data_IF_009867062910
#
_entry.id   IF_009867062910
#
_cell.length_a   1.000
_cell.length_b   1.000
_cell.length_c   1.000
_cell.angle_alpha   90.00
_cell.angle_beta   90.00
_cell.angle_gamma   90.00
#
_symmetry.space_group_name_H-M   'P 1'
#
loop_
_entity.id
_entity.type
_entity.pdbx_description
1 polymer ?
#
# COMPACT_ATOMS: atom_id res chain seq x y z
N UNK A 1 16.64 11.57 20.66
CA UNK A 1 16.59 10.09 19.52
C UNK A 1 17.44 10.19 18.69
N UNK A 2 17.90 8.87 18.57
CA UNK A 2 19.06 9.13 17.36
C UNK A 2 19.46 8.95 16.32
N UNK A 3 20.29 9.85 16.05
CA UNK A 3 20.73 10.04 14.51
C UNK A 3 20.40 9.38 13.30
N UNK A 4 20.80 7.94 13.57
CA UNK A 4 20.12 6.86 12.71
C UNK A 4 18.55 6.59 12.24
N UNK A 5 17.57 6.63 13.17
CA UNK A 5 16.35 6.99 13.09
C UNK A 5 15.59 8.55 11.94
N UNK A 6 16.62 9.66 12.36
CA UNK A 6 16.59 10.97 11.43
C UNK A 6 16.81 11.40 10.71
N UNK A 7 18.06 10.08 10.03
CA UNK A 7 18.44 9.96 8.77
C UNK A 7 17.64 9.45 7.89
N UNK A 8 17.62 8.00 8.20
CA UNK A 8 16.44 7.19 7.60
C UNK A 8 15.24 7.62 7.36
N UNK A 9 14.49 8.33 8.20
CA UNK A 9 13.10 8.98 8.20
C UNK A 9 13.64 9.75 6.76
N UNK A 10 14.42 10.76 6.71
CA UNK A 10 14.69 12.00 5.45
C UNK A 10 14.75 10.61 4.42
N UNK A 11 15.30 10.22 4.44
CA UNK A 11 16.13 9.05 3.32
C UNK A 11 14.67 8.73 2.69
N UNK A 12 13.95 7.57 3.40
CA UNK A 12 12.53 7.29 3.12
C UNK A 12 11.83 8.70 2.49
N UNK A 13 11.65 9.37 3.36
CA UNK A 13 10.80 10.44 2.56
C UNK A 13 10.78 10.58 1.08
N UNK A 14 12.81 11.04 1.44
CA UNK A 14 13.17 11.30 -0.20
C UNK A 14 12.49 10.36 -1.50
N UNK A 15 13.32 9.06 -1.33
CA UNK A 15 12.97 8.12 -2.05
C UNK A 15 11.28 7.82 -2.24
N UNK A 16 10.41 7.52 -1.56
CA UNK A 16 9.25 8.03 -1.37
C UNK A 16 8.66 9.30 -2.33
N UNK A 17 9.09 10.19 -2.10
CA UNK A 17 8.62 11.70 -3.09
C UNK A 17 8.86 11.42 -4.10
N UNK A 18 10.25 10.94 -4.59
CA UNK A 18 10.71 10.50 -5.89
C UNK A 18 9.86 9.25 -6.59
N UNK A 19 9.38 8.23 -5.61
CA UNK A 19 8.51 7.41 -6.46
C UNK A 19 7.05 7.91 -6.69
N UNK A 20 6.36 9.04 -5.76
CA UNK A 20 5.29 9.79 -5.61
C UNK A 20 5.32 10.16 -7.69
N UNK A 21 6.68 11.41 -7.39
CA UNK A 21 6.52 11.90 -8.42
C UNK A 21 6.88 11.06 -9.99
N UNK A 22 7.25 9.80 -9.90
CA UNK A 22 7.39 8.83 -11.19
C UNK A 22 6.22 8.24 -11.52
N UNK A 23 5.79 7.81 -10.48
CA UNK A 23 4.13 6.81 -10.39
C UNK A 23 3.09 8.32 -10.84
N UNK A 24 3.12 9.77 -10.82
CA UNK A 24 2.26 10.57 -11.11
C UNK A 24 2.20 10.84 -12.10
N UNK A 25 3.84 11.13 -12.90
CA UNK A 25 3.88 11.24 -14.25
C UNK A 25 3.33 9.73 -15.28
N UNK A 26 3.81 8.63 -14.63
CA UNK A 26 2.79 7.57 -15.23
C UNK A 26 1.42 8.00 -15.74
N UNK A 27 0.92 8.34 -14.34
CA UNK A 27 -0.73 8.32 -14.32
C UNK A 27 -0.59 9.67 -15.72
N UNK A 28 0.18 10.75 -15.73
CA UNK A 28 -0.71 11.66 -16.22
C UNK A 28 -0.50 11.15 -17.75
N UNK A 29 0.40 10.21 -18.19
CA UNK A 29 0.40 9.90 -19.94
C UNK A 29 -0.61 9.07 -19.77
N UNK A 30 -1.02 7.85 -18.84
CA UNK A 30 -1.31 6.81 -19.35
C UNK A 30 -2.99 6.70 -18.72
N UNK A 31 -3.18 7.62 -17.98
CA UNK A 31 -4.60 7.80 -17.11
C UNK A 31 -4.84 6.22 -16.58
N UNK A 32 -3.79 5.73 -16.30
CA UNK A 32 -4.62 4.22 -15.47
C UNK A 32 -4.68 4.62 -14.23
N UNK A 33 -6.09 3.34 -13.81
CA UNK A 33 -6.10 4.06 -12.14
C UNK A 33 -5.32 3.38 -11.07
N UNK A 34 -4.59 2.76 -11.30
CA UNK A 34 -3.67 1.73 -10.55
C UNK A 34 -2.30 2.55 -10.33
N UNK A 35 -1.80 3.39 -11.53
CA UNK A 35 -0.67 4.75 -11.36
C UNK A 35 -1.25 5.95 -10.54
N UNK A 36 -2.70 6.50 -10.45
CA UNK A 36 -3.38 7.46 -9.81
C UNK A 36 -3.40 7.26 -7.99
N UNK A 37 -3.62 5.66 -7.91
CA UNK A 37 -3.64 5.23 -6.70
C UNK A 37 -2.32 5.08 -5.68
N UNK A 38 -1.12 4.70 -6.56
CA UNK A 38 0.21 4.35 -5.76
C UNK A 38 0.86 5.30 -5.70
N UNK A 39 0.72 6.28 -6.94
CA UNK A 39 0.92 7.72 -6.53
C UNK A 39 0.55 8.37 -5.09
N UNK A 40 -0.91 8.13 -4.87
CA UNK A 40 -1.43 8.98 -3.68
C UNK A 40 -0.42 8.09 -2.23
N UNK A 41 -0.23 6.84 -2.92
CA UNK A 41 0.00 6.03 -1.37
C UNK A 41 1.42 6.79 -1.27
N UNK A 42 2.31 6.63 -2.64
CA UNK A 42 3.25 7.14 -2.09
C UNK A 42 4.07 8.84 -1.81
N UNK A 43 2.70 9.79 -1.76
CA UNK A 43 2.48 10.74 -1.38
C UNK A 43 2.34 10.46 0.46
N UNK A 44 1.50 9.82 0.33
CA UNK A 44 1.04 9.62 1.59
C UNK A 44 2.07 9.15 2.42
N UNK A 45 3.25 8.20 2.05
CA UNK A 45 4.26 7.65 2.97
C UNK A 45 4.96 8.76 2.80
N UNK A 46 5.45 9.52 1.57
CA UNK A 46 6.42 10.81 1.87
C UNK A 46 5.97 11.54 2.74
N UNK A 47 4.96 12.56 2.65
CA UNK A 47 4.65 13.14 4.02
C UNK A 47 4.26 12.69 5.50
N UNK A 48 3.93 10.89 5.97
CA UNK A 48 4.34 10.46 6.75
C UNK A 48 6.01 10.38 7.03
N UNK A 49 6.49 10.20 6.15
CA UNK A 49 7.96 9.40 6.63
C UNK A 49 8.71 11.19 6.75
N UNK A 50 7.83 12.36 6.20
CA UNK A 50 8.58 13.30 6.53
C UNK A 50 8.27 13.84 7.96
N UNK A 51 6.90 13.64 8.50
CA UNK A 51 6.79 14.32 9.61
C UNK A 51 7.29 13.24 10.62
N UNK A 52 7.78 11.96 10.36
CA UNK A 52 8.53 11.53 10.75
C UNK A 52 9.58 12.00 11.43
N UNK A 53 10.45 12.40 10.15
CA UNK A 53 11.69 12.58 10.13
C UNK A 53 11.56 14.46 10.99
N UNK A 54 10.98 15.59 10.54
CA UNK A 54 10.39 16.61 11.53
C UNK A 54 10.65 16.36 13.13
N UNK A 55 9.87 15.47 13.59
CA UNK A 55 9.79 15.37 14.78
C UNK A 55 10.58 14.76 15.28
N UNK A 56 11.39 13.90 14.70
CA UNK A 56 12.83 13.31 14.80
C UNK A 56 14.13 14.57 15.44
N UNK A 57 13.88 15.41 14.14
CA UNK A 57 14.71 16.48 14.29
C UNK A 57 14.15 17.64 15.56
N UNK A 58 13.08 17.90 15.52
CA UNK A 58 12.75 19.49 15.84
C UNK A 58 11.43 18.82 17.47
N UNK A 59 11.32 17.29 18.12
CA UNK A 59 10.72 16.82 19.20
C UNK A 59 9.16 16.28 18.23
N UNK A 60 8.13 15.85 19.20
CA UNK A 60 7.20 15.64 19.17
C UNK A 60 5.87 16.68 19.22
N UNK A 61 5.37 17.26 18.05
CA UNK A 61 4.09 17.99 18.58
C UNK A 61 2.52 17.08 18.09
N UNK A 62 1.72 17.67 18.93
CA UNK A 62 0.28 17.02 18.59
C UNK A 62 -0.13 16.97 16.74
N UNK A 63 0.78 18.11 16.23
CA UNK A 63 0.29 18.57 14.52
C UNK A 63 1.17 17.66 13.76
N UNK A 64 2.03 17.23 14.07
CA UNK A 64 3.16 16.70 13.83
C UNK A 64 3.08 14.99 13.83
N UNK A 65 2.46 14.60 14.89
CA UNK A 65 1.60 13.62 15.11
C UNK A 65 0.36 12.86 14.75
N UNK A 66 -0.27 14.00 14.34
CA UNK A 66 -1.38 13.77 13.69
C UNK A 66 -1.16 13.51 12.37
N UNK A 67 -0.66 14.15 11.84
CA UNK A 67 0.04 14.26 10.31
C UNK A 67 0.61 12.76 10.37
N UNK A 68 1.77 12.47 10.67
CA UNK A 68 2.31 10.95 10.55
C UNK A 68 1.20 9.99 10.77
N UNK A 69 0.53 10.19 11.71
CA UNK A 69 -0.77 9.23 11.87
C UNK A 69 -1.46 8.73 10.85
N UNK A 70 -2.31 9.91 10.45
CA UNK A 70 -3.11 10.05 9.53
C UNK A 70 -2.68 9.37 8.16
N UNK A 71 -1.54 10.08 7.86
CA UNK A 71 -0.94 9.71 6.28
C UNK A 71 -0.69 8.33 6.60
N UNK A 72 0.83 8.12 7.25
CA UNK A 72 1.31 6.48 7.64
C UNK A 72 0.26 5.56 7.88
N UNK A 73 -0.60 5.59 9.09
CA UNK A 73 -1.29 4.21 9.83
C UNK A 73 -2.74 4.29 9.26
N UNK A 74 -3.45 5.68 8.58
CA UNK A 74 -4.79 5.58 8.51
C UNK A 74 -4.77 5.58 6.63
N UNK A 75 -4.12 5.46 6.07
CA UNK A 75 -4.86 6.07 4.55
C UNK A 75 -3.66 5.61 3.83
N UNK A 76 -2.51 5.22 4.08
CA UNK A 76 -1.24 4.89 3.16
C UNK A 76 -1.54 4.00 2.57
N UNK A 77 -1.91 2.54 3.65
CA UNK A 77 -2.17 1.40 2.97
C UNK A 77 -3.42 1.30 1.91
N UNK A 78 -4.16 1.69 2.36
CA UNK A 78 -5.41 1.59 1.63
C UNK A 78 -5.32 2.13 0.36
N UNK A 79 -4.66 3.30 -0.18
CA UNK A 79 -4.25 3.63 -1.42
C UNK A 79 -3.16 2.83 -1.89
N UNK A 80 -2.57 2.08 -1.41
CA UNK A 80 -1.73 0.90 -1.90
C UNK A 80 -2.31 0.15 -2.14
N UNK A 81 -3.58 -0.90 -1.47
CA UNK A 81 -4.34 -1.80 -1.75
C UNK A 81 -5.06 -1.16 -2.77
N UNK A 82 -5.84 -0.25 -2.87
CA UNK A 82 -6.78 0.13 -4.12
C UNK A 82 -5.61 0.00 -5.51
N UNK A 83 -4.37 0.54 -5.18
CA UNK A 83 -4.02 0.37 -6.94
C UNK A 83 -3.52 -1.24 -6.97
N UNK A 84 -2.86 -1.99 -5.92
CA UNK A 84 -3.11 -3.61 -5.77
C UNK A 84 -4.26 -4.31 -6.67
N UNK A 85 -5.62 -3.97 -6.59
CA UNK A 85 -6.80 -4.26 -7.19
C UNK A 85 -6.88 -3.67 -8.35
N UNK A 86 -7.00 -2.08 -8.86
CA UNK A 86 -6.94 -2.06 -9.99
C UNK A 86 -6.29 -2.27 -10.96
N UNK A 87 -4.65 -2.46 -10.30
CA UNK A 87 -3.71 -3.72 -11.52
C UNK A 87 -4.43 -5.29 -11.72
N UNK A 88 -5.22 -5.90 -10.34
CA UNK A 88 -5.86 -7.60 -10.63
C UNK A 88 -6.96 -7.35 -11.53
N UNK A 89 -8.09 -6.41 -11.30
CA UNK A 89 -9.27 -6.28 -11.52
C UNK A 89 -9.92 -5.20 -12.69
N UNK A 90 -8.92 -4.26 -12.89
CA UNK A 90 -9.08 -3.04 -13.88
C UNK A 90 -10.05 -1.67 -13.76
N UNK A 91 -10.22 -1.28 -14.14
CA UNK A 91 -10.62 -0.06 -13.79
C UNK A 91 -12.11 -0.20 -13.62
N UNK A 92 -12.98 -1.23 -14.14
CA UNK A 92 -14.57 -0.98 -13.66
C UNK A 92 -14.84 -1.38 -12.09
N UNK A 93 -13.75 -2.09 -11.67
CA UNK A 93 -14.10 -2.55 -10.12
C UNK A 93 -13.21 -1.19 -9.36
N UNK A 94 -11.85 -0.68 -9.94
CA UNK A 94 -11.28 0.02 -8.94
C UNK A 94 -12.03 1.95 -9.21
N UNK A 95 -12.35 2.04 -10.43
CA UNK A 95 -12.78 3.51 -10.17
C UNK A 95 -14.39 4.14 -9.46
N UNK A 96 -15.02 2.81 -8.77
CA UNK A 96 -16.37 3.23 -7.65
C UNK A 96 -15.53 2.69 -6.49
N UNK A 97 -14.53 1.89 -6.21
CA UNK A 97 -13.91 1.84 -4.92
C UNK A 97 -12.57 3.35 -4.86
N UNK A 98 -11.75 3.72 -5.61
CA UNK A 98 -11.19 4.76 -5.54
C UNK A 98 -12.28 6.07 -4.88
N UNK A 99 -13.30 6.48 -5.31
CA UNK A 99 -14.58 6.92 -4.84
C UNK A 99 -14.72 6.95 -3.49
N UNK A 100 -15.16 5.84 -3.08
CA UNK A 100 -15.74 5.19 -1.72
C UNK A 100 -14.45 5.36 -0.87
N UNK A 101 -13.28 5.37 -1.24
CA UNK A 101 -12.02 5.60 -0.55
C UNK A 101 -11.68 7.31 -0.61
N UNK A 102 -11.77 7.73 -1.44
CA UNK A 102 -11.46 9.43 -1.14
C UNK A 102 -12.81 9.92 -0.37
N UNK A 103 -13.97 9.70 -0.31
CA UNK A 103 -14.93 10.11 1.01
C UNK A 103 -14.44 9.59 1.96
N UNK A 104 -13.77 7.76 2.29
CA UNK A 104 -13.58 7.43 3.52
C UNK A 104 -12.13 8.73 4.54
N UNK A 105 -11.42 8.84 2.94
CA UNK A 105 -10.15 9.16 3.31
C UNK A 105 -10.31 11.21 4.01
N UNK A 106 -11.56 11.33 2.93
CA UNK A 106 -12.17 12.77 3.76
C UNK A 106 -12.31 12.60 5.01
N UNK A 107 -13.28 11.69 5.38
CA UNK A 107 -13.67 11.26 6.13
C UNK A 107 -12.80 11.14 7.55
N UNK A 108 -11.80 10.35 7.53
CA UNK A 108 -10.82 10.15 8.23
C UNK A 108 -9.98 11.18 8.43
N UNK A 109 -9.96 12.16 7.57
CA UNK A 109 -8.83 13.18 7.96
C UNK A 109 -9.58 14.02 8.80
N UNK A 110 -10.89 14.56 9.09
CA UNK A 110 -11.92 15.18 9.09
C UNK A 110 -11.77 14.85 10.96
N UNK A 111 -11.77 13.39 10.94
CA UNK A 111 -12.02 12.76 12.48
C UNK A 111 -10.65 13.04 12.98
N UNK A 112 -9.84 13.11 12.45
CA UNK A 112 -8.43 13.31 13.14
C UNK A 112 -8.29 14.56 13.39
N UNK A 113 -8.60 15.39 12.90
CA UNK A 113 -8.60 16.56 12.76
C UNK A 113 -9.24 17.47 13.77
N UNK A 114 -10.24 16.55 14.24
CA UNK A 114 -11.57 16.91 15.39
C UNK A 114 -10.82 16.18 16.62
N UNK A 115 -10.25 14.99 16.44
CA UNK A 115 -10.32 13.84 17.75
C UNK A 115 -9.08 14.76 18.51
N UNK A 116 -9.83 14.82 20.56
CA UNK A 116 -9.23 15.21 21.45
C UNK A 116 -7.88 14.57 21.43
N UNK A 117 -6.98 14.80 21.88
CA UNK A 117 -5.57 14.32 22.82
C UNK A 117 -6.00 14.18 23.76
N UNK A 118 -5.58 13.18 24.62
CA UNK A 118 -6.19 12.50 26.21
C UNK A 118 -4.48 13.34 27.13
N UNK A 119 -3.80 13.29 26.59
CA UNK A 119 -2.16 13.50 27.40
C UNK A 119 -1.35 14.22 26.10
N UNK A 120 -0.64 15.08 27.35
CA UNK A 120 0.47 16.25 26.34
C UNK A 120 1.27 15.45 25.85
N UNK A 121 2.48 15.64 24.82
CA UNK A 121 3.47 15.46 24.00
C UNK A 121 4.66 15.84 24.92
N UNK A 122 5.25 14.40 24.80
CA UNK A 122 7.22 14.47 25.50
C UNK A 122 7.51 14.44 23.96
N UNK A 123 8.18 15.70 24.42
CA UNK A 123 9.33 15.80 22.56
C UNK A 123 10.09 15.15 22.38
N UNK A 124 10.58 14.19 22.94
CA UNK A 124 12.10 13.33 22.91
C UNK A 124 11.29 11.74 22.79
N UNK A 125 10.15 11.35 22.97
CA UNK A 125 9.67 10.32 23.39
C UNK A 125 8.87 10.07 22.13
N UNK A 126 8.86 8.92 21.47
CA UNK A 126 7.91 8.26 20.29
C UNK A 126 6.49 8.24 20.69
N UNK A 127 5.23 9.13 20.38
CA UNK A 127 4.33 8.88 21.05
C UNK A 127 3.04 7.75 20.11
N UNK A 128 2.79 6.83 21.05
CA UNK A 128 2.00 6.00 21.41
C UNK A 128 0.63 6.41 21.26
N UNK A 129 -0.52 6.02 19.85
CA UNK A 129 -1.44 6.60 19.34
C UNK A 129 -2.62 6.03 20.85
N UNK A 130 -2.42 5.12 21.38
CA UNK A 130 -3.21 4.56 22.31
C UNK A 130 -3.61 5.38 23.84
N UNK A 131 -2.05 6.23 23.56
CA UNK A 131 -1.82 7.12 24.93
C UNK A 131 -2.37 8.54 24.85
N UNK A 132 -2.62 8.69 23.09
CA UNK A 132 -3.19 10.20 22.76
C UNK A 132 -4.50 10.14 22.07
N UNK A 133 -4.99 9.50 21.54
CA UNK A 133 -6.36 9.12 20.78
C UNK A 133 -7.06 8.34 21.73
N UNK A 134 -8.24 8.50 21.59
CA UNK A 134 -9.58 7.97 21.65
C UNK A 134 -9.28 6.59 20.97
N UNK A 135 -10.99 6.15 21.17
CA UNK A 135 -11.10 4.47 20.10
C UNK A 135 -11.17 5.22 18.58
N UNK A 136 -12.11 6.16 18.51
CA UNK A 136 -12.49 6.28 16.92
C UNK A 136 -11.20 5.95 15.90
N UNK A 137 -9.90 7.26 16.53
CA UNK A 137 -8.83 7.13 15.37
C UNK A 137 -8.33 6.16 15.26
N UNK A 138 -7.85 5.27 16.58
CA UNK A 138 -7.07 3.69 16.82
C UNK A 138 -7.90 2.22 15.76
N UNK A 139 -9.23 2.85 15.56
CA UNK A 139 -10.35 1.86 14.78
C UNK A 139 -9.99 2.45 13.22
N UNK A 140 -9.80 3.63 13.33
CA UNK A 140 -9.64 3.96 11.69
C UNK A 140 -8.20 3.21 11.29
N UNK A 141 -7.40 4.06 11.81
CA UNK A 141 -6.00 3.13 11.73
C UNK A 141 -6.37 1.46 11.45
N UNK A 142 -6.12 0.59 12.14
CA UNK A 142 -6.40 -0.13 12.61
C UNK A 142 -7.64 -0.80 11.37
N UNK A 143 -8.63 -0.53 10.70
CA UNK A 143 -9.29 -1.12 9.42
C UNK A 143 -8.79 -0.49 8.47
N UNK A 144 -8.03 0.66 8.56
CA UNK A 144 -7.34 1.31 7.23
C UNK A 144 -6.39 0.77 6.91
N UNK A 145 -5.52 0.35 7.43
CA UNK A 145 -4.21 -1.09 7.68
C UNK A 145 -4.13 -2.29 7.29
N UNK A 146 -5.39 -2.45 8.22
CA UNK A 146 -5.60 -3.88 8.27
C UNK A 146 -6.18 -5.21 7.01
N UNK A 147 -7.34 -4.15 6.84
CA UNK A 147 -7.92 -4.70 5.94
C UNK A 147 -7.13 -4.57 4.80
N UNK A 148 -6.58 -3.19 4.05
CA UNK A 148 -5.91 -3.50 2.89
C UNK A 148 -4.69 -3.79 3.03
N UNK A 149 -4.09 -4.40 4.05
CA UNK A 149 -2.87 -5.23 3.83
C UNK A 149 -3.12 -6.57 3.69
N UNK A 150 -4.06 -7.36 4.58
CA UNK A 150 -4.94 -8.48 4.06
C UNK A 150 -5.26 -8.69 2.26
N UNK A 151 -5.83 -7.41 1.97
CA UNK A 151 -6.49 -7.83 0.39
C UNK A 151 -5.26 -7.61 -0.20
N UNK A 152 -3.69 -6.81 0.13
CA UNK A 152 -2.68 -7.00 -0.72
C UNK A 152 -1.84 -8.55 -0.55
N UNK A 153 -1.65 -8.98 0.86
CA UNK A 153 -1.59 -10.06 0.71
C UNK A 153 -2.03 -11.13 0.54
N UNK A 154 -3.28 -11.48 0.14
CA UNK A 154 -4.07 -12.45 -0.26
C UNK A 154 -4.38 -12.30 -2.10
N UNK A 155 -4.01 -10.87 -2.32
CA UNK A 155 -3.88 -10.53 -3.88
C UNK A 155 -2.65 -10.74 -4.63
N UNK A 156 -1.80 -10.77 -3.67
CA UNK A 156 0.22 -11.80 -4.16
C UNK A 156 -0.25 -13.22 -4.11
N UNK A 157 -0.69 -13.63 -2.88
CA UNK A 157 -1.00 -15.53 -3.12
C UNK A 157 -1.54 -16.22 -4.01
N UNK A 158 -2.56 -15.31 -4.43
CA UNK A 158 -3.59 -15.96 -5.46
C UNK A 158 -3.04 -15.32 -7.19
N UNK A 159 -2.34 -14.24 -7.22
CA UNK A 159 -1.35 -14.28 -8.36
C UNK A 159 -0.22 -14.80 -8.16
N UNK A 160 0.15 -15.26 -7.39
CA UNK A 160 1.62 -16.41 -7.52
C UNK A 160 0.80 -17.86 -7.35
N UNK A 161 -0.43 -18.22 -7.05
CA UNK A 161 -0.84 -19.36 -7.58
C UNK A 161 -1.07 -19.65 -9.02
N UNK A 162 -2.04 -18.51 -9.01
CA UNK A 162 -2.43 -18.74 -10.67
C UNK A 162 -0.93 -18.84 -11.91
N UNK A 163 0.00 -18.30 -11.50
CA UNK A 163 1.49 -18.30 -12.25
C UNK A 163 1.70 -19.74 -12.25
N UNK A 164 1.49 -20.66 -10.88
CA UNK A 164 2.00 -21.87 -10.89
C UNK A 164 1.46 -22.91 -11.44
N UNK A 165 -0.05 -22.50 -11.01
CA UNK A 165 -1.12 -23.65 -12.01
C UNK A 165 -0.61 -23.22 -13.50
N UNK A 166 -0.77 -22.37 -14.50
CA UNK A 166 -0.01 -22.28 -15.49
C UNK A 166 1.32 -22.84 -16.34
N UNK A 167 1.97 -23.04 -15.18
CA UNK A 167 3.12 -23.77 -15.73
C UNK A 167 2.99 -25.12 -15.48
N UNK A 168 2.03 -25.59 -14.86
CA UNK A 168 1.82 -27.18 -14.69
C UNK A 168 1.49 -28.08 -16.18
N UNK A 169 1.19 -27.70 -17.08
CA UNK A 169 0.14 -28.11 -18.75
C UNK A 169 1.53 -28.36 -19.12
N UNK A 170 2.58 -28.06 -19.42
CA UNK A 170 3.26 -28.03 -20.09
C UNK A 170 3.88 -29.80 -20.61
N UNK A 171 4.43 -30.16 -19.43
CA UNK A 171 5.25 -31.11 -18.98
C UNK A 171 4.56 -32.76 -19.09
N UNK A 172 2.65 -32.37 -19.27
CA UNK A 172 1.82 -33.65 -19.18
C UNK A 172 1.86 -34.21 -20.55
N UNK A 173 2.24 -33.21 -21.51
CA UNK A 173 1.81 -33.34 -23.05
C UNK A 173 2.66 -34.13 -23.87
N UNK A 174 3.89 -33.81 -23.47
CA UNK A 174 5.62 -34.15 -23.60
C UNK A 174 5.58 -36.25 -23.76
N UNK A 175 4.51 -36.81 -22.47
CA UNK A 175 5.17 -38.29 -22.74
C UNK A 175 3.72 -38.90 -23.29
N UNK A 176 3.30 -38.39 -23.93
CA UNK A 176 1.98 -38.91 -24.65
C UNK A 176 2.48 -39.29 -26.33
N UNK A 177 3.58 -38.37 -26.76
CA UNK A 177 3.72 -38.61 -28.27
C UNK A 177 4.78 -39.38 -28.37
N UNK A 178 5.61 -39.64 -27.62
CA UNK A 178 7.02 -41.16 -27.52
C UNK A 178 6.68 -42.60 -28.32
N UNK A 179 4.79 -42.74 -28.63
CA UNK A 179 4.61 -44.37 -29.00
C UNK A 179 4.62 -44.37 -30.52
N UNK A 180 5.58 -43.84 -31.21
CA UNK A 180 5.40 -44.39 -32.60
C UNK A 180 5.62 -45.92 -33.02
N UNK A 181 4.50 -46.76 -32.85
CA UNK A 181 4.42 -47.78 -33.48
C UNK A 181 4.90 -48.13 -35.50
N UNK A 182 5.84 -49.17 -34.98
CA UNK A 182 6.29 -49.30 -36.51
C UNK A 182 5.44 -50.08 -37.46
N UNK A 183 5.11 -49.34 -38.34
CA UNK A 183 4.13 -49.70 -39.89
C UNK A 183 5.15 -51.40 -39.92
N UNK A 184 4.62 -52.20 -40.33
CA UNK A 184 5.09 -53.22 -40.81
C UNK A 184 5.29 -53.13 -42.17
N UNK A 185 6.55 -53.18 -42.40
CA UNK A 185 6.96 -52.95 -44.31
C UNK A 185 6.04 -54.72 -44.49
N UNK A 186 5.17 -54.79 -45.29
CA UNK A 186 4.78 -56.31 -45.69
C UNK A 186 5.32 -56.51 -47.41
N UNK A 187 6.31 -57.49 -47.60
CA UNK A 187 6.67 -57.00 -48.72
C UNK A 187 5.88 -58.30 -49.58
N UNK A 188 6.00 -57.93 -51.04
CA UNK A 188 4.95 -58.59 -51.80
C UNK A 188 6.06 -57.78 -53.36
#
# INVERSE_FOLDING_TARGET
MNQLTTSLAAFASLVALVFALVTADRWHRRRLTHHSAWAMAMSLFAVGSFALWWATATGWSNGVFRVFFTAGAVLNVAWLALGSIALLTGDRIALPLRRILALLSAFAVGVMVVAPTTKPFIADEFPRARDHFGALPRVLAAIGSGVPALIIILGALWSIARLIARRTPAFAGARRQGVVTPKRLVAS
#
